data_IF_399234115492
#
_entry.id   IF_399234115492
#
_cell.length_a   1.000
_cell.length_b   1.000
_cell.length_c   1.000
_cell.angle_alpha   90.00
_cell.angle_beta   90.00
_cell.angle_gamma   90.00
#
_symmetry.space_group_name_H-M   'P 1'
#
loop_
_entity.id
_entity.type
_entity.pdbx_description
1 polymer ?
#
# COMPACT_ATOMS: atom_id res chain seq x y z
N UNK A 1 -9.93 11.88 11.19
CA UNK A 1 -11.01 10.93 10.22
C UNK A 1 -10.36 9.55 9.54
N UNK A 2 -9.03 9.69 8.80
CA UNK A 2 -8.51 8.28 8.35
C UNK A 2 -8.02 7.61 9.12
N UNK A 3 -7.57 7.91 10.03
CA UNK A 3 -7.31 6.71 10.76
C UNK A 3 -8.27 6.18 12.00
N UNK A 4 -9.44 6.87 11.69
CA UNK A 4 -10.63 5.91 12.48
C UNK A 4 -11.11 5.16 11.56
N UNK A 5 -10.70 5.56 10.22
CA UNK A 5 -11.60 4.68 9.07
C UNK A 5 -10.43 3.11 9.00
N UNK A 6 -9.03 3.24 8.84
CA UNK A 6 -8.16 2.08 8.75
C UNK A 6 -8.61 1.73 10.11
N UNK A 7 -8.72 2.06 11.30
CA UNK A 7 -8.98 1.16 12.41
C UNK A 7 -10.45 0.05 12.17
N UNK A 8 -11.48 0.40 11.87
CA UNK A 8 -12.70 0.52 11.82
C UNK A 8 -13.01 -0.08 10.61
N UNK A 9 -12.39 -0.11 9.35
CA UNK A 9 -12.75 -0.33 7.91
C UNK A 9 -13.76 -1.60 7.54
N UNK A 10 -13.82 -2.52 7.82
CA UNK A 10 -14.61 -3.68 7.70
C UNK A 10 -15.89 -3.18 8.13
N UNK A 11 -16.11 -2.37 9.86
CA UNK A 11 -17.59 -2.31 9.67
C UNK A 11 -18.03 -0.78 8.81
N UNK A 12 -17.08 0.35 8.43
CA UNK A 12 -17.88 0.91 7.53
C UNK A 12 -18.28 0.42 5.92
N UNK A 13 -17.21 -0.60 5.60
CA UNK A 13 -17.38 -1.43 4.06
C UNK A 13 -18.60 -2.01 4.45
N UNK A 14 -18.83 -3.02 5.45
CA UNK A 14 -20.31 -3.27 5.63
C UNK A 14 -21.32 -3.26 6.05
N UNK A 15 -21.24 -1.62 6.91
CA UNK A 15 -22.53 -0.87 6.66
C UNK A 15 -22.79 -0.10 4.95
N UNK A 16 -21.54 0.21 4.53
CA UNK A 16 -21.86 0.87 3.06
C UNK A 16 -22.63 -0.22 2.09
N UNK A 17 -22.29 -1.03 2.30
CA UNK A 17 -22.62 -2.17 1.36
C UNK A 17 -24.36 -2.56 1.82
N UNK A 18 -24.37 -2.65 2.84
CA UNK A 18 -26.02 -3.08 3.43
C UNK A 18 -26.64 -2.03 3.07
N UNK A 19 -26.51 -0.64 3.14
CA UNK A 19 -27.34 0.42 2.95
C UNK A 19 -27.54 1.26 1.21
N UNK A 20 -26.59 0.71 0.81
CA UNK A 20 -26.46 1.40 -0.82
C UNK A 20 -26.80 0.57 -1.91
N UNK A 21 -26.65 -0.85 -1.68
CA UNK A 21 -26.63 -1.85 -2.99
C UNK A 21 -27.11 -1.33 -4.37
N UNK A 22 -28.33 -0.58 -3.95
CA UNK A 22 -28.94 -0.02 -5.15
C UNK A 22 -28.46 0.93 -6.34
N UNK A 23 -27.83 1.55 -5.63
CA UNK A 23 -26.98 2.39 -6.79
C UNK A 23 -25.73 2.78 -7.19
N UNK A 24 -25.28 1.37 -7.02
CA UNK A 24 -23.72 1.00 -7.41
C UNK A 24 -23.93 -0.72 -8.44
N UNK A 25 -23.35 -0.33 -9.43
CA UNK A 25 -23.09 -1.79 -10.05
C UNK A 25 -22.53 -2.70 -9.48
N UNK A 26 -22.68 -4.08 -9.64
CA UNK A 26 -21.96 -5.20 -9.24
C UNK A 26 -20.87 -4.93 -9.02
N UNK A 27 -19.76 -4.44 -9.78
CA UNK A 27 -18.41 -4.08 -9.80
C UNK A 27 -18.80 -3.11 -8.95
N UNK A 28 -18.42 -1.87 -8.87
CA UNK A 28 -19.03 -0.58 -7.33
C UNK A 28 -18.20 -1.29 -6.61
N UNK A 29 -19.34 -2.45 -6.29
CA UNK A 29 -19.05 -2.62 -4.75
C UNK A 29 -18.82 -3.64 -4.27
N UNK A 30 -17.96 -4.60 -5.98
CA UNK A 30 -16.42 -5.42 -5.58
C UNK A 30 -15.41 -4.40 -4.94
N UNK A 31 -15.23 -3.54 -5.69
CA UNK A 31 -14.59 -2.49 -5.53
C UNK A 31 -14.40 -1.96 -4.00
N UNK A 32 -15.04 -1.96 -3.23
CA UNK A 32 -15.69 -0.89 -2.30
C UNK A 32 -15.36 -2.65 -1.00
N UNK A 33 -15.56 -3.64 -1.49
CA UNK A 33 -15.37 -5.19 -0.80
C UNK A 33 -14.06 -5.68 -0.64
N UNK A 34 -13.54 -4.99 -2.11
CA UNK A 34 -12.30 -5.12 -1.90
C UNK A 34 -10.94 -4.54 -0.93
N UNK A 35 -11.31 -3.16 -0.56
CA UNK A 35 -10.51 -2.15 0.28
C UNK A 35 -10.51 -3.19 1.75
N UNK A 36 -11.72 -3.68 2.12
CA UNK A 36 -10.72 -4.73 3.36
C UNK A 36 -9.71 -5.54 3.68
N UNK A 37 -9.14 -5.52 2.42
CA UNK A 37 -7.73 -6.10 2.38
C UNK A 37 -6.77 -5.27 2.32
N UNK A 38 -7.08 -3.41 2.55
CA UNK A 38 -5.88 -2.52 2.29
C UNK A 38 -5.41 -2.57 3.84
N UNK A 39 -4.16 -1.77 4.24
CA UNK A 39 -3.27 -1.51 5.23
C UNK A 39 -3.11 -0.36 5.25
N UNK A 40 -3.25 0.34 6.35
CA UNK A 40 -2.32 1.28 6.45
C UNK A 40 -1.21 0.71 7.54
N UNK A 41 -0.04 1.26 7.71
CA UNK A 41 1.27 1.16 8.10
C UNK A 41 2.61 1.98 7.81
N UNK A 42 3.26 1.75 8.41
CA UNK A 42 4.47 2.14 8.44
C UNK A 42 5.35 1.09 7.54
N UNK A 43 5.65 1.75 6.63
CA UNK A 43 6.49 0.67 5.49
C UNK A 43 8.20 1.83 5.18
N UNK A 44 9.18 0.89 5.07
CA UNK A 44 9.99 1.33 4.42
C UNK A 44 10.37 1.25 2.93
N UNK A 45 10.31 2.76 2.60
CA UNK A 45 9.97 2.99 1.44
C UNK A 45 11.81 2.19 0.58
N UNK A 46 11.89 1.74 0.01
CA UNK A 46 13.26 0.54 -0.20
C UNK A 46 13.85 1.87 -1.65
N UNK A 47 13.17 1.59 -2.76
CA UNK A 47 13.82 1.85 -3.92
C UNK A 47 12.37 1.91 -5.06
N UNK A 48 12.52 2.71 -6.11
CA UNK A 48 11.55 2.76 -7.33
C UNK A 48 12.04 1.88 -8.22
N UNK A 49 11.23 0.87 -8.97
CA UNK A 49 11.27 0.07 -10.15
C UNK A 49 10.88 0.98 -10.94
N UNK A 50 11.18 0.58 -12.49
CA UNK A 50 10.43 1.24 -13.09
C UNK A 50 8.86 1.42 -13.50
N UNK A 51 7.92 0.92 -12.61
CA UNK A 51 6.85 0.34 -13.04
C UNK A 51 6.06 0.39 -11.51
N UNK A 52 6.93 0.44 -10.27
CA UNK A 52 6.30 0.24 -9.47
C UNK A 52 7.47 1.08 -7.85
N UNK A 53 6.61 1.32 -7.32
CA UNK A 53 6.65 1.77 -5.90
C UNK A 53 7.42 0.73 -4.97
N UNK A 54 8.43 0.15 -3.79
CA UNK A 54 8.49 -1.12 -3.68
C UNK A 54 8.35 -0.48 -2.16
N UNK A 55 7.87 -0.62 -1.26
CA UNK A 55 7.51 -0.87 0.23
C UNK A 55 7.22 -2.01 0.88
N UNK A 56 8.63 -1.96 1.90
CA UNK A 56 9.13 -3.14 2.94
C UNK A 56 8.35 -3.02 3.99
N UNK A 57 8.07 -3.99 4.60
CA UNK A 57 7.35 -4.64 5.83
C UNK A 57 7.68 -5.81 6.25
N UNK A 58 8.38 -6.15 7.30
CA UNK A 58 8.77 -7.13 7.67
C UNK A 58 9.28 -8.43 6.61
N UNK A 59 9.76 -7.60 6.06
CA UNK A 59 10.59 -9.04 4.88
C UNK A 59 9.91 -8.87 3.71
N UNK A 60 8.88 -8.56 3.54
CA UNK A 60 7.76 -8.90 2.39
C UNK A 60 7.82 -7.11 1.16
N UNK A 61 8.06 -7.47 0.67
CA UNK A 61 8.12 -6.34 -0.98
C UNK A 61 7.15 -6.35 -1.56
N UNK A 62 6.06 -5.20 -1.29
CA UNK A 62 4.61 -4.65 -1.62
C UNK A 62 5.13 -3.94 -2.76
N UNK A 63 4.67 -4.52 -4.15
CA UNK A 63 5.01 -3.57 -5.18
C UNK A 63 3.91 -3.06 -5.89
N UNK A 64 3.91 -1.27 -5.77
CA UNK A 64 3.04 -0.44 -5.40
C UNK A 64 2.75 0.28 -6.52
N UNK A 65 1.86 0.66 -6.83
CA UNK A 65 1.33 1.70 -8.42
C UNK A 65 0.93 2.37 -7.82
N UNK A 66 1.24 3.81 -8.71
CA UNK A 66 0.57 5.08 -8.39
C UNK A 66 -0.60 5.05 -9.53
N UNK A 67 -1.94 5.75 -9.14
CA UNK A 67 -2.69 5.85 -9.35
C UNK A 67 -2.87 7.06 -10.73
N UNK A 68 -2.45 8.42 -10.03
CA UNK A 68 -1.97 9.43 -11.20
C UNK A 68 -0.66 9.84 -10.91
N UNK A 69 -0.26 10.13 -10.16
CA UNK A 69 1.54 10.63 -10.07
C UNK A 69 2.55 9.67 -9.22
N UNK A 70 3.12 9.65 -9.82
CA UNK A 70 4.50 8.89 -9.10
C UNK A 70 4.93 9.09 -8.06
N UNK A 71 5.60 8.69 -7.04
CA UNK A 71 5.64 8.77 -5.39
C UNK A 71 7.18 9.66 -5.91
N UNK A 72 8.09 9.34 -6.97
CA UNK A 72 8.97 9.59 -7.10
C UNK A 72 9.17 10.99 -7.04
N UNK A 73 7.78 11.64 -7.59
CA UNK A 73 8.09 13.63 -7.65
C UNK A 73 7.99 14.02 -6.72
N UNK A 74 7.35 13.28 -5.18
CA UNK A 74 7.71 14.00 -3.91
C UNK A 74 8.80 13.37 -3.43
N UNK A 75 8.91 12.18 -3.35
CA UNK A 75 10.12 11.68 -2.47
C UNK A 75 11.16 11.46 -4.22
N UNK A 76 12.42 11.91 -3.93
CA UNK A 76 13.23 11.75 -5.10
C UNK A 76 14.19 10.23 -4.43
N UNK A 77 14.49 9.74 -5.45
CA UNK A 77 14.88 8.90 -5.46
C UNK A 77 16.21 8.70 -4.39
N UNK A 78 17.24 9.65 -4.45
CA UNK A 78 18.34 9.88 -3.70
C UNK A 78 17.80 10.15 -2.17
N UNK A 79 16.26 10.06 -1.72
CA UNK A 79 16.60 9.98 -0.44
C UNK A 79 15.79 8.61 -0.08
N UNK A 80 15.73 7.58 -0.67
CA UNK A 80 15.54 6.54 -0.36
C UNK A 80 16.95 5.60 0.28
N UNK A 81 16.43 4.80 0.73
CA UNK A 81 15.69 3.99 1.84
C UNK A 81 15.18 4.98 2.68
N UNK A 82 13.49 5.34 2.74
CA UNK A 82 13.36 6.26 4.06
C UNK A 82 11.72 5.62 4.75
N UNK A 83 11.89 5.94 5.98
CA UNK A 83 10.46 5.06 6.62
C UNK A 83 9.32 6.44 6.47
N UNK A 84 8.33 5.51 5.83
CA UNK A 84 7.18 6.24 5.74
C UNK A 84 5.83 5.57 6.20
N UNK A 85 4.69 6.24 7.09
CA UNK A 85 3.56 5.78 6.51
C UNK A 85 2.47 6.46 5.92
N UNK A 86 1.97 5.23 5.28
CA UNK A 86 1.11 5.05 4.48
C UNK A 86 -0.07 4.36 4.37
N UNK A 87 -0.95 4.46 3.55
CA UNK A 87 -2.23 3.30 2.86
C UNK A 87 -1.88 2.55 1.83
N UNK A 88 -2.10 1.03 1.80
CA UNK A 88 -1.95 0.59 0.41
C UNK A 88 -3.07 0.05 0.35
N UNK A 89 -3.59 -0.19 -0.60
CA UNK A 89 -4.60 -1.06 -1.01
C UNK A 89 -4.99 -1.88 -2.61
N UNK A 90 -6.12 -2.61 -2.65
CA UNK A 90 -6.15 -3.28 -4.09
C UNK A 90 -6.75 -2.42 -4.90
N UNK A 91 -6.43 -2.37 -5.87
CA UNK A 91 -7.49 -1.68 -7.14
C UNK A 91 -7.34 -2.83 -8.67
N UNK A 92 -8.05 -3.07 -9.32
CA UNK A 92 -8.26 -3.85 -10.34
C UNK A 92 -6.33 -4.68 -10.38
N UNK A 93 -6.90 -5.48 -9.38
CA UNK A 93 -5.67 -6.91 -9.20
C UNK A 93 -4.05 -6.23 -8.71
N UNK A 94 -4.35 -4.74 -8.69
CA UNK A 94 -2.82 -4.15 -8.72
C UNK A 94 -2.96 -3.74 -6.74
N UNK A 95 -1.67 -3.56 -6.11
CA UNK A 95 -1.45 -2.60 -5.24
C UNK A 95 -1.24 -1.12 -5.27
N UNK A 96 -1.91 -0.01 -5.14
CA UNK A 96 -2.23 1.28 -5.02
C UNK A 96 -2.26 2.05 -3.49
N UNK A 97 -1.69 2.84 -3.68
CA UNK A 97 -1.56 4.14 -2.42
C UNK A 97 -2.64 5.10 -2.42
N UNK A 98 -3.17 5.43 -1.48
CA UNK A 98 -3.94 6.25 -0.87
C UNK A 98 -3.62 8.04 -1.49
N UNK A 99 -2.44 7.94 -1.30
CA UNK A 99 -1.95 9.24 -1.72
C UNK A 99 -1.40 10.31 -0.17
N UNK A 100 -2.25 9.80 0.90
CA UNK A 100 -2.06 10.21 2.49
C UNK A 100 -0.48 9.48 3.26
N UNK A 101 0.18 10.49 3.03
CA UNK A 101 1.96 10.23 3.77
C UNK A 101 2.16 10.83 4.59
N UNK A 102 2.86 10.19 5.11
CA UNK A 102 4.10 11.11 6.02
C UNK A 102 5.61 9.97 6.27
N UNK A 103 6.38 10.97 5.68
CA UNK A 103 7.97 10.44 5.85
C UNK A 103 8.26 10.92 7.21
N UNK A 104 9.18 10.31 7.61
CA UNK A 104 10.07 10.16 8.79
C UNK A 104 11.50 10.86 8.12
N UNK A 105 12.09 12.27 9.08
CA UNK A 105 13.43 12.68 8.79
C UNK A 105 14.22 11.70 9.53
N UNK A 106 13.91 10.85 10.13
CA UNK A 106 15.31 10.13 10.99
C UNK A 106 16.04 9.07 10.45
N UNK A 107 17.27 9.36 10.57
CA UNK A 107 18.64 8.78 9.77
C UNK A 107 18.22 7.14 9.79
N UNK A 108 18.38 6.01 9.07
CA UNK A 108 18.03 5.07 8.83
C UNK A 108 20.13 4.51 9.45
N UNK A 109 19.42 3.57 10.56
CA UNK A 109 20.77 2.11 10.74
C UNK A 109 21.04 1.49 9.80
N UNK A 110 22.72 1.90 9.48
CA UNK A 110 23.38 1.24 8.37
C UNK A 110 22.55 -0.43 8.03
N UNK A 111 22.54 -1.39 9.12
CA UNK A 111 22.35 -2.68 9.16
C UNK A 111 20.93 -2.68 8.37
N UNK A 112 19.91 -1.62 8.91
CA UNK A 112 19.10 -1.40 8.60
C UNK A 112 18.20 -1.50 6.75
N UNK A 113 19.22 -0.41 7.03
CA UNK A 113 19.11 -0.40 4.72
C UNK A 113 19.92 -1.24 4.32
N UNK A 114 21.17 -2.00 4.99
CA UNK A 114 21.69 -3.19 4.44
C UNK A 114 20.64 -4.49 4.15
N UNK A 115 19.45 -4.69 5.27
CA UNK A 115 18.75 -5.80 5.59
C UNK A 115 17.41 -4.99 4.24
N UNK A 116 16.99 -4.17 4.10
CA UNK A 116 16.45 -3.43 3.28
C UNK A 116 16.58 -4.15 1.83
N UNK A 117 17.65 -3.92 1.33
CA UNK A 117 18.54 -4.49 0.14
C UNK A 117 18.13 -5.82 -0.21
N UNK A 118 18.84 -6.30 1.17
CA UNK A 118 18.79 -8.02 1.04
C UNK A 118 17.19 -8.55 0.85
N UNK A 119 15.87 -7.69 1.71
CA UNK A 119 14.98 -8.35 1.33
C UNK A 119 14.55 -8.28 -0.03
N UNK A 120 14.87 -6.96 -0.30
CA UNK A 120 14.35 -6.85 -1.97
C UNK A 120 14.94 -8.18 -3.14
N UNK A 121 16.37 -8.18 -2.61
CA UNK A 121 16.76 -9.36 -3.41
C UNK A 121 16.42 -10.47 -3.47
N UNK A 122 16.20 -10.60 -1.81
CA UNK A 122 15.64 -12.17 -1.62
C UNK A 122 14.56 -12.31 -1.38
N UNK A 123 13.62 -11.47 -0.90
CA UNK A 123 12.60 -11.59 -0.28
C UNK A 123 11.30 -11.40 -0.98
N UNK A 124 10.55 -12.03 -0.71
CA UNK A 124 9.56 -12.26 -1.33
C UNK A 124 8.24 -11.00 -1.79
N UNK A 125 7.80 -10.64 -3.27
CA UNK A 125 7.23 -9.52 -4.08
C UNK A 125 6.24 -9.89 -4.11
N UNK A 126 5.19 -9.09 -3.78
CA UNK A 126 3.59 -9.24 -3.42
C UNK A 126 3.17 -8.00 -4.54
N UNK A 127 2.29 -8.52 -5.73
CA UNK A 127 2.05 -7.60 -6.61
C UNK A 127 0.71 -7.41 -6.48
N UNK A 128 -0.30 -8.03 -5.24
CA UNK A 128 -1.60 -8.00 -5.47
C UNK A 128 -1.62 -8.74 -3.55
N UNK A 129 -2.79 -7.56 -3.07
CA UNK A 129 -3.50 -7.88 -1.68
C UNK A 129 -4.78 -8.80 -1.86
N UNK A 130 -4.81 -9.12 -2.57
CA UNK A 130 -6.06 -9.85 -2.40
C UNK A 130 -5.29 -11.47 -2.37
N UNK A 131 -6.44 -12.15 -1.64
CA UNK A 131 -6.33 -13.72 -1.55
C UNK A 131 -5.98 -14.41 -2.80
N UNK A 132 -5.30 -15.52 -3.00
CA UNK A 132 -5.27 -16.17 -3.63
C UNK A 132 -6.53 -17.21 -4.79
N UNK A 133 -7.09 -17.48 -3.29
CA UNK A 133 -8.21 -18.01 -3.46
C UNK A 133 -9.74 -17.03 -4.49
N UNK A 134 -9.45 -15.72 -4.23
CA UNK A 134 -10.31 -14.82 -4.78
C UNK A 134 -9.63 -14.11 -6.85
N UNK A 135 -9.26 -14.78 -7.40
CA UNK A 135 -9.12 -14.56 -8.26
C UNK A 135 -9.36 -15.69 -9.46
#
# INVERSE_FOLDING_TARGET
MIEVFWKDKDRFIDEYMDKNPSNFTFRNLNIINEFRYGMRKNFLLVLYEKNYTVLNDEGINYMVKSLNDNLDKYIPADKTPLLMQTAIMPFNGRIINDGFLSTSNVRLAQDLISKAFEDYSYGQKIYSLLPKNLN
#
